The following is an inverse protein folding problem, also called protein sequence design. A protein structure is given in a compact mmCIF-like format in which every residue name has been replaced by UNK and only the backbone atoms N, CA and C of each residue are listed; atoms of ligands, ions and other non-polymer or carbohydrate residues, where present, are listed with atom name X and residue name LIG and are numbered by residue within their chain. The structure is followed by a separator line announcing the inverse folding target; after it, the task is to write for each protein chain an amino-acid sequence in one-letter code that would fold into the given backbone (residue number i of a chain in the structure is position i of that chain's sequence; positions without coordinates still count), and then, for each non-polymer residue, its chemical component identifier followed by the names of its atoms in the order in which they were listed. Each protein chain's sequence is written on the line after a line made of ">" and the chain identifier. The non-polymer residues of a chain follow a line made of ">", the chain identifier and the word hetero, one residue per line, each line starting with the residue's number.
data_IF_207585874544
#
_entry.id   IF_207585874544
#
_cell.length_a   1.000
_cell.length_b   1.000
_cell.length_c   1.000
_cell.angle_alpha   90.00
_cell.angle_beta   90.00
_cell.angle_gamma   90.00
#
_symmetry.space_group_name_H-M   'P 1'
#
loop_
_entity.id
_entity.type
_entity.pdbx_description
1 polymer ?
#
# COMPACT_ATOMS: atom_id res chain seq x y z
N UNK A 1 24.54 7.02 4.42
CA UNK A 1 23.61 5.80 4.37
C UNK A 1 23.50 5.96 6.51
N UNK A 2 22.35 5.46 6.37
CA UNK A 2 22.32 5.61 8.46
C UNK A 2 22.00 4.21 8.60
N UNK A 3 22.56 3.67 9.70
CA UNK A 3 22.21 2.75 10.64
C UNK A 3 21.17 1.96 9.94
N UNK A 4 20.78 0.99 10.27
CA UNK A 4 20.04 -0.18 9.98
C UNK A 4 19.92 -1.59 10.19
N UNK A 5 18.51 -2.06 10.70
CA UNK A 5 18.69 -3.30 10.80
C UNK A 5 17.51 -4.02 10.06
N UNK A 6 17.93 -5.29 9.04
CA UNK A 6 17.13 -5.58 8.20
C UNK A 6 16.42 -6.72 8.37
N UNK A 7 15.35 -7.03 8.17
CA UNK A 7 15.23 -8.87 8.46
C UNK A 7 13.29 -8.53 7.72
N UNK A 8 13.22 -9.51 6.88
CA UNK A 8 12.11 -9.62 6.12
C UNK A 8 11.61 -11.31 6.23
N UNK A 9 10.85 -11.74 7.39
CA UNK A 9 11.12 -13.61 7.69
C UNK A 9 9.20 -14.09 6.63
N UNK A 10 9.07 -12.90 5.64
CA UNK A 10 7.90 -14.05 4.75
C UNK A 10 8.47 -14.75 4.16
N UNK A 11 8.17 -16.00 3.64
CA UNK A 11 8.31 -16.57 2.66
C UNK A 11 7.42 -16.21 1.58
N UNK A 12 8.01 -16.31 0.01
CA UNK A 12 7.28 -15.86 -0.99
C UNK A 12 7.17 -16.90 -2.14
N UNK A 13 6.03 -17.52 -2.07
CA UNK A 13 5.68 -18.45 -3.71
C UNK A 13 5.38 -17.68 -4.65
N UNK A 14 6.57 -17.63 -5.28
CA UNK A 14 5.56 -16.80 -6.83
C UNK A 14 5.82 -17.33 -8.13
N UNK A 15 4.97 -17.32 -8.70
CA UNK A 15 4.82 -18.26 -9.97
C UNK A 15 3.44 -18.57 -10.44
N UNK A 16 3.34 -19.40 -11.65
CA UNK A 16 2.10 -19.89 -12.22
C UNK A 16 2.02 -20.78 -11.28
N UNK A 17 0.44 -21.63 -10.61
CA UNK A 17 -0.47 -22.42 -9.94
C UNK A 17 0.38 -22.85 -8.64
N UNK A 18 1.31 -21.97 -8.11
CA UNK A 18 1.87 -21.68 -6.55
C UNK A 18 0.64 -21.79 -5.84
N UNK A 19 -0.95 -21.22 -6.40
CA UNK A 19 -2.16 -21.73 -4.82
C UNK A 19 -1.90 -23.34 -4.70
N UNK A 20 -1.74 -23.75 -5.56
CA UNK A 20 -2.26 -25.66 -5.00
C UNK A 20 -0.74 -26.15 -3.89
N UNK A 21 0.15 -25.12 -3.57
CA UNK A 21 1.09 -25.57 -2.61
C UNK A 21 0.71 -24.66 -0.91
N UNK A 22 -0.51 -24.40 -0.74
CA UNK A 22 -1.00 -23.99 -0.06
C UNK A 22 -0.55 -25.11 1.37
N UNK A 23 -1.42 -26.16 0.90
CA UNK A 23 -1.46 -27.35 2.20
C UNK A 23 0.33 -27.71 2.65
N UNK A 24 0.74 -27.25 1.34
CA UNK A 24 2.27 -27.69 1.98
C UNK A 24 3.13 -26.76 2.94
N UNK A 25 2.19 -25.29 3.24
CA UNK A 25 2.35 -24.23 3.82
C UNK A 25 2.12 -24.33 5.25
N UNK A 26 0.89 -24.28 5.43
CA UNK A 26 0.11 -24.28 6.55
C UNK A 26 0.10 -25.54 7.65
N UNK A 27 0.46 -25.36 8.50
CA UNK A 27 0.19 -26.84 9.75
C UNK A 27 -0.42 -27.55 9.60
N UNK A 28 0.11 -28.86 9.39
CA UNK A 28 -1.59 -30.26 9.30
C UNK A 28 -2.41 -30.16 10.67
N UNK A 29 -3.70 -30.18 10.52
CA UNK A 29 -4.57 -29.88 11.80
C UNK A 29 -5.16 -28.32 12.02
N UNK A 30 -4.67 -27.44 11.28
CA UNK A 30 -4.84 -26.32 11.83
C UNK A 30 -6.33 -26.18 11.21
N UNK A 31 -7.20 -25.29 11.66
CA UNK A 31 -8.11 -24.76 11.67
C UNK A 31 -7.84 -23.37 11.34
N UNK A 32 -8.62 -23.18 10.28
CA UNK A 32 -8.39 -21.79 8.68
C UNK A 32 -9.36 -20.93 9.23
N UNK A 33 -8.96 -19.66 9.49
CA UNK A 33 -9.86 -18.69 9.14
C UNK A 33 -9.57 -17.96 7.58
N UNK A 34 -10.52 -18.24 6.59
CA UNK A 34 -10.46 -17.73 5.07
C UNK A 34 -10.87 -16.25 5.13
N UNK A 35 -10.05 -15.50 4.92
CA UNK A 35 -11.11 -14.15 4.81
C UNK A 35 -10.19 -13.65 3.40
N UNK A 36 -11.78 -12.68 2.83
CA UNK A 36 -11.66 -12.42 1.54
C UNK A 36 -12.48 -11.06 1.56
N UNK A 37 -12.51 -10.35 0.65
CA UNK A 37 -13.21 -9.23 -0.29
C UNK A 37 -14.89 -9.50 -0.36
N UNK A 38 -15.35 -8.38 -1.76
CA UNK A 38 -16.28 -8.67 -2.28
C UNK A 38 -17.05 -10.08 -2.92
N UNK A 39 -16.19 -10.97 -2.75
CA UNK A 39 -16.22 -12.18 -3.80
C UNK A 39 -15.93 -12.02 -4.98
N UNK A 40 -15.08 -11.05 -5.15
CA UNK A 40 -14.47 -11.10 -7.14
C UNK A 40 -13.65 -12.61 -7.42
N UNK A 41 -13.16 -13.13 -6.06
CA UNK A 41 -12.25 -14.77 -6.01
C UNK A 41 -12.99 -15.68 -6.59
N UNK A 42 -14.65 -15.67 -6.53
CA UNK A 42 -15.65 -16.68 -6.57
C UNK A 42 -15.84 -16.68 -8.30
N UNK A 43 -15.29 -15.39 -9.47
CA UNK A 43 -16.17 -15.04 -9.98
C UNK A 43 -15.02 -15.77 -10.82
N UNK A 44 -13.48 -15.74 -10.58
CA UNK A 44 -12.05 -15.86 -11.07
C UNK A 44 -11.39 -17.06 -10.82
N UNK A 45 -12.05 -18.11 -10.30
CA UNK A 45 -11.68 -19.16 -10.22
C UNK A 45 -10.98 -19.35 -8.85
N UNK A 46 -10.05 -18.14 -8.39
CA UNK A 46 -9.46 -18.17 -7.07
C UNK A 46 -9.57 -19.40 -5.69
N UNK A 47 -11.44 -18.72 -5.63
CA UNK A 47 -11.50 -19.06 -4.58
C UNK A 47 -11.59 -20.86 -4.89
N UNK A 48 -12.13 -21.31 -5.76
CA UNK A 48 -11.99 -22.80 -6.35
C UNK A 48 -10.38 -23.69 -5.93
N UNK A 49 -9.49 -22.53 -6.57
CA UNK A 49 -8.38 -23.22 -5.79
C UNK A 49 -7.62 -23.22 -4.93
N UNK A 50 -7.91 -22.18 -4.09
CA UNK A 50 -7.69 -22.40 -2.13
C UNK A 50 -8.38 -23.37 -1.55
N UNK A 51 -9.95 -23.77 -1.77
CA UNK A 51 -10.77 -24.65 -1.49
C UNK A 51 -9.88 -26.21 -1.98
N UNK A 52 -9.53 -26.26 -3.18
CA UNK A 52 -9.14 -27.55 -3.41
C UNK A 52 -7.96 -27.73 -2.56
N UNK A 53 -6.81 -27.31 -2.77
CA UNK A 53 -5.30 -26.65 -1.92
C UNK A 53 -5.79 -27.02 -0.83
N UNK A 54 -7.11 -27.00 0.15
CA UNK A 54 -7.25 -26.84 1.39
C UNK A 54 -8.53 -27.79 1.85
N UNK A 55 -8.57 -29.01 0.82
CA UNK A 55 -9.58 -29.82 1.37
C UNK A 55 -9.67 -30.30 2.46
N UNK A 56 -8.26 -30.95 2.74
CA UNK A 56 -7.93 -31.74 4.18
C UNK A 56 -8.34 -30.91 4.92
N UNK A 57 -8.53 -29.78 4.94
CA UNK A 57 -8.86 -28.93 6.54
C UNK A 57 -9.63 -28.46 6.68
N UNK A 58 -10.06 -28.02 8.03
CA UNK A 58 -11.02 -27.07 8.26
C UNK A 58 -10.78 -25.67 8.50
N UNK A 59 -12.19 -25.47 7.53
CA UNK A 59 -11.75 -24.06 6.62
C UNK A 59 -13.13 -23.21 7.11
N UNK A 60 -13.25 -22.51 7.79
CA UNK A 60 -14.49 -21.08 8.53
C UNK A 60 -13.85 -20.25 7.34
N UNK A 61 -15.00 -19.49 6.90
CA UNK A 61 -14.96 -18.40 5.88
C UNK A 61 -15.31 -17.22 6.52
N UNK A 62 -14.63 -16.15 6.08
CA UNK A 62 -15.32 -14.50 6.30
C UNK A 62 -15.32 -13.83 5.13
N UNK A 63 -16.32 -13.22 4.73
CA UNK A 63 -16.00 -12.62 3.16
C UNK A 63 -16.92 -11.08 3.31
N UNK A 64 -16.57 -10.53 2.71
CA UNK A 64 -17.41 -9.05 2.47
C UNK A 64 -16.41 -7.76 3.62
N UNK A 65 -14.48 -8.13 3.63
CA UNK A 65 -14.19 -7.12 3.51
C UNK A 65 -14.00 -5.90 2.41
N UNK A 66 -14.37 -4.60 2.94
CA UNK A 66 -14.47 -3.48 2.19
C UNK A 66 -12.83 -3.08 1.74
N UNK A 67 -13.38 -2.34 0.12
CA UNK A 67 -11.54 -1.75 0.05
C UNK A 67 -11.63 -0.24 1.24
N UNK A 68 -10.70 -0.56 1.89
CA UNK A 68 -10.20 0.47 2.80
C UNK A 68 -10.72 -0.50 4.28
N UNK A 69 -10.59 -1.71 4.65
CA UNK A 69 -10.97 -2.03 5.64
C UNK A 69 -11.05 -1.86 6.99
N UNK A 70 -12.89 -1.62 6.85
CA UNK A 70 -14.03 -1.09 7.65
C UNK A 70 -13.59 -1.71 9.30
N UNK A 71 -13.40 -0.98 10.62
CA UNK A 71 -13.19 -1.50 12.04
C UNK A 71 -14.05 -2.52 12.26
N UNK A 72 -15.64 -1.94 11.77
CA UNK A 72 -16.99 -2.72 12.24
C UNK A 72 -17.03 -4.16 11.54
N UNK A 73 -16.46 -3.82 10.67
CA UNK A 73 -16.39 -5.34 9.79
C UNK A 73 -15.68 -6.35 10.58
N UNK A 74 -14.45 -6.03 10.52
CA UNK A 74 -13.43 -6.48 11.05
C UNK A 74 -13.25 -7.00 12.92
N UNK A 75 -14.38 -6.54 13.30
CA UNK A 75 -15.06 -6.78 14.66
C UNK A 75 -15.54 -7.87 14.79
N UNK A 76 -16.68 -8.45 13.34
CA UNK A 76 -17.30 -9.45 13.44
C UNK A 76 -16.43 -10.68 13.36
N UNK A 77 -15.48 -10.64 12.42
CA UNK A 77 -14.63 -11.49 12.14
C UNK A 77 -13.65 -12.06 13.48
N UNK A 78 -13.33 -11.07 14.37
CA UNK A 78 -13.17 -11.58 15.56
C UNK A 78 -13.32 -11.49 16.30
N UNK A 79 -14.58 -12.00 16.44
CA UNK A 79 -15.59 -12.59 17.12
C UNK A 79 -15.86 -13.79 16.62
N UNK A 80 -15.47 -14.12 14.90
CA UNK A 80 -15.73 -15.72 14.48
C UNK A 80 -14.38 -16.42 15.08
N UNK A 81 -13.29 -15.63 15.07
CA UNK A 81 -11.84 -16.09 15.36
C UNK A 81 -11.74 -16.88 16.97
N UNK A 82 -12.42 -16.16 17.74
CA UNK A 82 -12.43 -16.72 19.67
C UNK A 82 -13.79 -17.49 19.72
N UNK A 83 -14.89 -17.14 18.78
CA UNK A 83 -15.73 -18.54 19.12
C UNK A 83 -15.52 -20.07 18.59
N UNK A 84 -14.80 -20.02 17.18
CA UNK A 84 -13.99 -20.83 16.82
C UNK A 84 -13.10 -21.90 17.13
N UNK A 85 -11.85 -21.31 17.74
CA UNK A 85 -10.56 -21.26 18.11
C UNK A 85 -9.97 -21.74 16.99
N UNK A 86 -9.77 -20.60 16.07
CA UNK A 86 -9.23 -20.47 14.47
C UNK A 86 -7.28 -20.15 15.01
N UNK A 87 -7.26 -21.55 14.60
CA UNK A 87 -5.11 -21.46 14.87
C UNK A 87 -4.68 -20.49 13.69
N UNK A 88 -4.82 -20.30 12.18
CA UNK A 88 -4.47 -19.78 11.52
C UNK A 88 -5.35 -18.85 10.62
N UNK A 89 -4.65 -17.43 10.35
CA UNK A 89 -5.89 -16.90 9.27
C UNK A 89 -5.05 -17.21 7.68
N UNK A 90 -6.42 -16.45 7.09
CA UNK A 90 -5.27 -17.04 5.28
C UNK A 90 -6.32 -15.70 4.34
N UNK A 91 -5.63 -14.86 4.19
CA UNK A 91 -5.98 -13.53 3.68
C UNK A 91 -6.14 -14.12 2.00
N UNK A 92 -6.84 -13.89 1.11
CA UNK A 92 -7.24 -14.77 -0.47
C UNK A 92 -8.10 -13.10 -0.64
N UNK A 93 -6.97 -12.17 -1.00
CA UNK A 93 -7.69 -10.74 -1.70
C UNK A 93 -6.12 -10.03 -1.81
N UNK A 94 -6.42 -8.44 -2.09
CA UNK A 94 -5.53 -7.30 -1.49
C UNK A 94 -5.30 -6.90 -0.59
N UNK A 95 -4.42 -5.60 -0.72
CA UNK A 95 -3.83 -5.34 0.12
C UNK A 95 -5.17 -4.55 1.41
N UNK A 96 -6.05 -4.46 0.93
CA UNK A 96 -7.17 -4.15 2.17
C UNK A 96 -7.83 -5.31 3.04
N UNK A 97 -7.54 -6.73 2.19
CA UNK A 97 -7.70 -7.87 2.79
C UNK A 97 -7.01 -8.61 3.81
N UNK A 98 -5.74 -8.13 3.04
CA UNK A 98 -4.38 -8.21 4.17
C UNK A 98 -4.07 -7.00 4.96
N UNK A 99 -4.11 -6.15 5.36
CA UNK A 99 -4.65 -5.09 6.28
C UNK A 99 -5.47 -5.31 7.13
N UNK A 100 -6.62 -5.89 7.13
CA UNK A 100 -7.55 -6.24 7.97
C UNK A 100 -7.29 -8.00 8.80
N UNK A 101 -6.63 -8.59 7.82
CA UNK A 101 -6.16 -9.60 8.47
C UNK A 101 -4.92 -9.87 9.73
N UNK A 102 -3.60 -8.46 9.38
CA UNK A 102 -2.78 -8.49 9.77
C UNK A 102 -3.91 -7.71 11.29
N UNK A 103 -4.65 -6.76 11.00
CA UNK A 103 -4.99 -6.40 12.56
C UNK A 103 -5.97 -7.19 13.47
N UNK A 104 -6.82 -8.39 12.45
CA UNK A 104 -7.43 -9.35 13.37
C UNK A 104 -6.35 -10.24 13.84
N UNK A 105 -5.03 -10.65 13.41
CA UNK A 105 -3.60 -11.35 13.92
C UNK A 105 -3.86 -10.34 15.17
N UNK A 106 -3.39 -9.14 15.02
CA UNK A 106 -2.70 -8.41 16.63
C UNK A 106 -4.08 -8.63 17.53
N UNK A 107 -5.33 -8.18 16.80
CA UNK A 107 -6.88 -8.02 17.94
C UNK A 107 -6.84 -9.29 18.56
N UNK A 108 -6.52 -10.24 18.19
CA UNK A 108 -7.20 -11.83 18.42
C UNK A 108 -6.43 -12.05 20.11
N UNK A 109 -5.25 -11.48 19.86
CA UNK A 109 -3.86 -11.73 21.32
C UNK A 109 -4.66 -10.15 22.03
N UNK A 110 -4.73 -9.51 21.51
CA UNK A 110 -5.04 -7.73 22.49
C UNK A 110 -6.01 -7.88 23.63
N UNK A 111 -5.29 -7.82 24.84
CA UNK A 111 -5.78 -7.99 26.05
C UNK A 111 -6.37 -6.63 26.66
N UNK A 112 -6.52 -5.25 25.80
CA UNK A 112 -6.67 -4.29 26.26
C UNK A 112 -8.59 -4.31 25.81
N UNK A 113 -9.04 -3.06 26.09
CA UNK A 113 -10.35 -2.25 26.55
C UNK A 113 -10.99 -2.42 24.78
N UNK A 114 -9.98 -2.03 24.08
CA UNK A 114 -10.92 -1.61 22.35
C UNK A 114 -9.16 -2.07 21.54
N UNK A 115 -9.65 -2.87 20.74
CA UNK A 115 -8.89 -3.29 19.67
C UNK A 115 -8.50 -2.21 18.66
N UNK A 116 -9.07 -0.67 18.72
CA UNK A 116 -8.38 0.22 17.93
C UNK A 116 -7.46 0.80 18.62
N UNK A 117 -6.90 0.77 20.03
CA UNK A 117 -5.70 0.84 20.36
C UNK A 117 -4.71 0.53 19.73
N UNK A 118 -4.83 -0.23 19.48
CA UNK A 118 -3.59 -0.76 18.57
C UNK A 118 -3.24 -0.11 17.16
N UNK A 119 -3.52 0.95 16.70
CA UNK A 119 -3.66 1.96 15.94
C UNK A 119 -3.84 3.34 16.61
N UNK A 120 -4.13 3.56 17.34
CA UNK A 120 -4.34 4.92 18.73
C UNK A 120 -3.15 4.92 19.21
N UNK A 121 -2.35 3.99 19.85
CA UNK A 121 -1.47 3.66 21.22
C UNK A 121 -0.48 4.18 20.54
N UNK A 122 0.32 4.13 18.68
CA UNK A 122 1.36 4.34 18.48
C UNK A 122 2.95 3.47 18.86
N UNK A 123 2.46 2.30 19.25
CA UNK A 123 3.30 0.90 19.69
C UNK A 123 3.77 -0.02 18.31
N UNK A 124 4.19 -0.50 18.49
CA UNK A 124 4.93 -1.43 17.71
C UNK A 124 4.47 -2.05 17.72
N UNK A 125 3.62 -3.74 17.19
CA UNK A 125 2.76 -4.83 17.51
C UNK A 125 3.71 -6.05 17.31
N UNK A 126 4.03 -6.59 18.21
CA UNK A 126 5.72 -7.22 18.25
C UNK A 126 4.55 -8.87 18.06
N UNK A 127 3.68 -9.54 18.26
CA UNK A 127 3.06 -10.28 18.41
C UNK A 127 1.47 -10.31 17.78
N UNK A 128 1.62 -11.45 16.69
CA UNK A 128 0.26 -11.80 16.47
C UNK A 128 0.04 -13.08 16.17
N UNK A 129 -1.39 -13.35 15.12
CA UNK A 129 -1.65 -14.89 15.16
C UNK A 129 -1.10 -15.03 14.29
N UNK A 130 -0.23 -16.16 13.86
CA UNK A 130 0.19 -16.87 12.51
C UNK A 130 -0.99 -16.45 11.56
N UNK A 131 -0.42 -16.05 10.41
CA UNK A 131 -1.56 -15.35 9.17
C UNK A 131 -0.66 -16.09 7.67
N UNK A 132 -1.28 -16.40 6.37
CA UNK A 132 -0.78 -16.12 5.43
C UNK A 132 -1.41 -15.39 4.48
N UNK A 133 -1.07 -15.29 3.20
CA UNK A 133 -1.36 -14.38 2.25
C UNK A 133 -1.54 -15.24 0.76
N UNK A 134 -2.85 -14.54 -0.35
CA UNK A 134 -2.87 -15.03 -1.42
C UNK A 134 -3.43 -14.31 -1.66
N UNK A 135 -2.13 -13.68 -2.74
CA UNK A 135 -2.69 -12.28 -3.14
C UNK A 135 -2.87 -11.73 -4.49
N UNK A 136 -3.96 -11.48 -5.06
CA UNK A 136 -5.22 -11.07 -5.55
C UNK A 136 -5.35 -9.62 -6.69
N UNK A 137 -4.59 -9.04 -6.13
CA UNK A 137 -4.66 -7.50 -6.47
C UNK A 137 -2.93 -6.66 -5.99
N UNK A 138 -1.93 -6.54 -6.90
CA UNK A 138 -1.02 -6.13 -5.94
C UNK A 138 -0.95 -4.46 -6.74
N UNK A 139 -0.87 -4.11 -5.19
CA UNK A 139 -0.22 -2.66 -5.03
C UNK A 139 0.47 -2.41 -4.11
N UNK A 140 -0.21 -2.74 -2.54
CA UNK A 140 0.22 -2.23 -1.58
C UNK A 140 1.77 -3.05 -0.83
N UNK A 141 2.40 -3.91 -1.60
CA UNK A 141 3.31 -4.78 -1.14
C UNK A 141 3.01 -5.30 0.29
N UNK A 142 1.43 -5.40 0.76
CA UNK A 142 1.50 -5.78 2.63
C UNK A 142 1.89 -7.46 2.34
N UNK A 143 1.52 -8.14 1.38
CA UNK A 143 1.99 -9.62 1.52
C UNK A 143 3.43 -9.99 1.95
N UNK A 144 4.40 -8.53 1.96
CA UNK A 144 5.85 -8.85 2.24
C UNK A 144 6.51 -7.81 3.23
N UNK A 145 5.63 -7.06 3.95
CA UNK A 145 5.76 -6.27 5.06
C UNK A 145 4.95 -6.32 6.43
N UNK A 146 4.76 -5.73 7.39
CA UNK A 146 4.71 -5.36 8.90
C UNK A 146 3.92 -4.59 8.67
N UNK A 147 3.15 -3.19 7.58
CA UNK A 147 2.38 -1.85 8.00
C UNK A 147 0.48 -2.71 7.76
N UNK A 148 -0.46 -2.13 8.46
CA UNK A 148 -1.33 -2.22 8.27
C UNK A 148 -2.21 -0.71 8.15
N UNK A 149 -3.58 -0.70 7.40
CA UNK A 149 -4.08 0.64 7.24
C UNK A 149 -5.11 0.22 7.67
N UNK A 150 -6.43 0.49 8.68
CA UNK A 150 -7.38 0.40 9.16
C UNK A 150 -8.73 1.71 9.15
N UNK A 151 -9.78 1.49 8.38
CA UNK A 151 -10.66 2.69 8.34
C UNK A 151 -11.37 2.35 9.58
N UNK A 152 -12.09 3.41 10.32
CA UNK A 152 -13.44 3.90 11.03
C UNK A 152 -13.95 4.63 10.46
N UNK A 153 -15.23 4.05 10.17
CA UNK A 153 -16.41 5.09 9.38
C UNK A 153 -16.47 6.08 10.28
N UNK A 154 -17.32 5.63 11.78
CA UNK A 154 -17.78 6.10 12.38
C UNK A 154 -16.77 7.71 12.83
N UNK A 155 -16.20 7.81 12.97
CA UNK A 155 -15.19 9.06 12.88
C UNK A 155 -13.89 9.63 12.00
N UNK A 156 -14.63 8.53 10.60
CA UNK A 156 -13.62 8.98 9.76
C UNK A 156 -12.15 9.28 9.52
N UNK A 157 -12.07 8.12 10.07
CA UNK A 157 -10.28 7.99 10.63
C UNK A 157 -9.83 6.82 9.63
N UNK A 158 -9.00 7.13 9.28
CA UNK A 158 -7.70 5.86 8.40
C UNK A 158 -6.72 5.93 9.41
N UNK A 159 -6.32 5.08 9.88
CA UNK A 159 -5.12 5.04 10.76
C UNK A 159 -4.01 3.84 10.07
N UNK A 160 -2.94 3.98 10.44
CA UNK A 160 -1.71 3.23 10.37
C UNK A 160 -1.59 2.54 11.51
N UNK A 161 -1.07 1.15 11.52
CA UNK A 161 -0.25 0.42 12.14
C UNK A 161 0.94 -0.18 12.26
N UNK A 162 2.09 -1.24 12.28
CA UNK A 162 3.06 -1.63 12.19
C UNK A 162 3.95 -2.28 13.66
N UNK A 163 4.46 -3.41 12.93
CA UNK A 163 5.35 -3.94 13.90
C UNK A 163 6.18 -5.47 13.14
N UNK A 164 7.24 -6.21 13.85
CA UNK A 164 7.38 -7.21 13.53
C UNK A 164 6.49 -8.47 13.51
N UNK A 165 5.68 -8.32 14.98
CA UNK A 165 4.26 -9.68 14.64
C UNK A 165 3.40 -9.38 14.02
N UNK A 166 3.33 -8.48 12.66
CA UNK A 166 2.34 -8.63 11.36
C UNK A 166 3.44 -8.95 9.74
N UNK A 167 4.32 -9.28 10.08
CA UNK A 167 4.33 -10.27 8.63
C UNK A 167 3.95 -11.28 8.87
N UNK A 168 3.45 -11.91 7.31
CA UNK A 168 3.09 -13.06 7.00
C UNK A 168 4.10 -14.19 6.74
N UNK A 169 3.52 -14.97 7.65
CA UNK A 169 4.76 -16.56 7.06
C UNK A 169 4.96 -16.67 5.79
N UNK A 170 3.68 -16.84 5.04
CA UNK A 170 4.07 -17.29 3.39
C UNK A 170 3.25 -16.80 2.80
N UNK A 171 3.21 -16.06 1.95
CA UNK A 171 2.88 -15.46 0.67
C UNK A 171 2.43 -16.08 -0.25
N UNK A 172 1.89 -16.04 -1.33
CA UNK A 172 1.57 -16.69 -2.50
C UNK A 172 0.66 -15.45 -3.86
N UNK A 173 2.12 -15.59 -4.73
CA UNK A 173 1.97 -14.51 -5.69
C UNK A 173 2.01 -15.31 -7.02
N UNK A 174 0.72 -15.41 -7.74
CA UNK A 174 0.42 -16.00 -8.96
C UNK A 174 -0.01 -15.18 -9.82
N UNK A 175 1.14 -14.52 -10.63
CA UNK A 175 0.73 -13.33 -12.08
C UNK A 175 -0.82 -13.46 -12.32
N UNK A 176 -1.57 -14.85 -12.74
CA UNK A 176 -1.91 -15.07 -13.35
C UNK A 176 -3.69 -14.56 -12.85
N UNK A 177 -3.64 -14.22 -11.71
CA UNK A 177 -4.81 -14.00 -11.14
C UNK A 177 -5.19 -11.87 -11.78
N UNK A 178 -3.75 -11.27 -11.82
CA UNK A 178 -4.03 -10.47 -12.79
C UNK A 178 -5.25 -9.80 -14.13
N UNK A 179 -4.95 -10.76 -14.91
CA UNK A 179 -5.93 -11.19 -15.88
C UNK A 179 -7.55 -10.89 -15.49
N UNK A 180 -7.59 -10.97 -14.38
CA UNK A 180 -9.36 -10.41 -14.23
C UNK A 180 -9.46 -9.49 -13.38
N UNK A 181 -8.46 -8.66 -13.10
CA UNK A 181 -8.24 -7.55 -12.42
C UNK A 181 -8.83 -6.56 -13.31
N UNK A 182 -9.71 -5.40 -13.47
CA UNK A 182 -10.27 -4.34 -13.77
C UNK A 182 -9.11 -2.94 -14.40
N UNK A 183 -9.24 -3.12 -15.26
CA UNK A 183 -8.14 -1.70 -15.86
C UNK A 183 -8.07 -0.68 -14.62
N UNK A 184 -9.09 -0.20 -14.23
CA UNK A 184 -9.24 0.66 -12.97
C UNK A 184 -8.03 0.23 -11.96
N UNK A 185 -8.31 -1.02 -11.34
CA UNK A 185 -7.81 -0.98 -10.49
C UNK A 185 -6.15 -1.75 -10.84
N UNK A 186 -5.84 -1.91 -11.61
CA UNK A 186 -4.56 -2.32 -12.24
C UNK A 186 -3.96 -0.91 -12.49
N UNK A 187 -4.13 0.32 -13.31
CA UNK A 187 -3.90 1.46 -12.73
C UNK A 187 -3.61 2.23 -11.14
N UNK A 188 -4.62 2.02 -10.69
CA UNK A 188 -4.58 1.89 -9.32
C UNK A 188 -3.95 1.69 -7.98
N UNK A 189 -2.95 0.22 -8.95
CA UNK A 189 -1.83 -0.24 -8.32
C UNK A 189 -0.41 -0.03 -8.62
N UNK A 190 -0.85 0.23 -10.22
CA UNK A 190 0.56 1.42 -10.40
C UNK A 190 0.96 2.27 -9.82
N UNK A 191 -0.29 3.19 -9.94
CA UNK A 191 -0.07 4.90 -9.11
C UNK A 191 0.68 4.29 -7.75
N UNK A 192 0.09 3.65 -6.87
CA UNK A 192 0.07 3.24 -5.78
C UNK A 192 1.83 3.33 -5.34
N UNK A 193 1.77 1.45 -5.97
CA UNK A 193 3.20 0.97 -5.39
C UNK A 193 4.42 1.99 -6.20
N UNK A 194 4.00 3.03 -7.46
CA UNK A 194 4.81 4.26 -7.81
C UNK A 194 5.03 4.97 -6.82
N UNK A 195 3.95 5.43 -6.25
CA UNK A 195 4.09 6.47 -5.17
C UNK A 195 4.83 6.03 -3.88
N UNK A 196 4.55 4.84 -3.47
CA UNK A 196 5.35 4.02 -2.19
C UNK A 196 6.96 4.28 -2.33
N UNK A 197 7.73 4.16 -3.63
CA UNK A 197 8.91 3.79 -4.28
C UNK A 197 8.90 5.72 -3.93
N UNK A 198 8.30 6.78 -4.48
CA UNK A 198 8.68 7.78 -4.68
C UNK A 198 8.91 8.80 -2.90
N UNK A 199 7.93 8.45 -2.46
CA UNK A 199 8.00 8.62 -1.03
C UNK A 199 9.41 8.02 -0.15
N UNK A 200 10.44 6.79 -0.27
CA UNK A 200 11.49 6.38 0.17
C UNK A 200 12.56 6.93 -0.36
N UNK A 201 12.75 7.14 -2.03
CA UNK A 201 13.60 7.87 -3.02
C UNK A 201 13.15 9.45 -3.22
N UNK A 202 12.57 10.26 -2.93
CA UNK A 202 12.11 11.49 -3.20
C UNK A 202 12.83 12.13 -1.64
N UNK A 203 13.80 11.72 -1.22
CA UNK A 203 14.13 12.27 0.72
C UNK A 203 15.59 13.01 0.33
N UNK A 204 15.97 13.19 1.33
CA UNK A 204 17.49 14.36 1.28
C UNK A 204 18.46 13.03 1.10
N UNK A 205 19.47 13.15 0.45
CA UNK A 205 20.90 12.65 0.05
C UNK A 205 21.37 11.97 1.12
N UNK A 206 21.60 10.38 1.50
CA UNK A 206 22.56 9.81 2.69
C UNK A 206 23.41 9.24 2.58
N UNK A 207 23.80 9.08 0.84
CA UNK A 207 24.79 8.33 0.44
C UNK A 207 24.27 6.86 0.14
N UNK A 208 23.15 6.71 0.14
CA UNK A 208 22.68 5.00 -0.44
C UNK A 208 22.12 4.98 -1.79
N UNK A 209 23.28 4.75 -2.36
CA UNK A 209 23.52 4.54 -3.95
C UNK A 209 22.85 3.15 -4.49
N UNK A 210 22.90 1.82 -3.62
CA UNK A 210 22.09 0.75 -3.89
C UNK A 210 20.54 0.89 -3.52
N UNK A 211 19.91 1.70 -2.78
CA UNK A 211 18.92 1.91 -2.89
C UNK A 211 18.08 2.94 -3.40
N UNK A 212 18.76 3.77 -3.75
CA UNK A 212 17.92 4.66 -4.97
C UNK A 212 18.17 3.79 -6.10
N UNK A 213 19.47 2.87 -6.83
CA UNK A 213 19.21 2.08 -8.07
C UNK A 213 18.37 0.99 -7.58
N UNK A 214 17.78 0.59 -6.26
CA UNK A 214 16.95 -0.65 -6.61
C UNK A 214 15.25 0.04 -6.65
N UNK A 215 15.32 1.42 -5.83
CA UNK A 215 14.21 2.39 -6.06
C UNK A 215 13.76 2.90 -7.84
N UNK A 216 14.53 3.22 -8.38
CA UNK A 216 15.08 3.92 -9.69
C UNK A 216 14.89 2.46 -10.60
N UNK A 217 14.87 1.13 -10.47
CA UNK A 217 14.86 -0.14 -11.35
C UNK A 217 13.28 -0.78 -11.32
N UNK A 218 12.75 -0.30 -9.93
CA UNK A 218 11.25 -0.37 -9.55
C UNK A 218 10.10 0.53 -10.36
N UNK A 219 10.56 1.75 -10.68
CA UNK A 219 10.13 3.43 -10.95
C UNK A 219 10.06 2.42 -12.59
N UNK A 220 11.24 2.49 -13.05
CA UNK A 220 11.44 1.81 -14.41
C UNK A 220 10.49 0.85 -15.04
N UNK A 221 10.67 0.05 -13.95
CA UNK A 221 9.89 -1.15 -14.64
C UNK A 221 8.43 -0.77 -14.59
N UNK A 222 8.04 -0.30 -13.51
CA UNK A 222 6.65 0.07 -13.21
C UNK A 222 6.01 1.04 -14.84
N UNK A 223 6.77 1.79 -14.74
CA UNK A 223 6.81 2.30 -16.63
C UNK A 223 6.57 1.69 -17.91
N UNK A 224 7.66 0.92 -17.77
CA UNK A 224 7.63 0.05 -19.19
C UNK A 224 6.67 -1.05 -18.98
N UNK A 225 6.29 -1.46 -17.98
CA UNK A 225 4.90 -2.60 -17.94
C UNK A 225 3.87 -2.19 -18.35
N UNK A 226 3.39 -0.72 -17.59
CA UNK A 226 2.35 -0.56 -17.58
C UNK A 226 1.41 -0.02 -18.51
N UNK A 227 1.77 0.23 -19.83
CA UNK A 227 1.27 -0.32 -20.78
C UNK A 227 1.21 -1.68 -21.50
N UNK A 228 1.59 -2.24 -20.89
CA UNK A 228 1.46 -3.48 -21.26
C UNK A 228 0.19 -4.58 -20.71
N UNK A 229 0.51 -3.68 -19.47
CA UNK A 229 -0.03 -4.59 -18.26
C UNK A 229 -1.80 -4.19 -18.71
N UNK A 230 -2.17 -2.60 -18.60
CA UNK A 230 -3.38 -2.07 -19.25
C UNK A 230 -4.11 -2.77 -20.62
N UNK A 231 -3.26 -2.86 -21.42
CA UNK A 231 -3.73 -3.57 -23.00
C UNK A 231 -4.00 -5.01 -22.93
N UNK A 232 -3.39 -5.59 -22.16
CA UNK A 232 -3.49 -6.75 -21.98
C UNK A 232 -3.06 -7.49 -20.69
N UNK A 233 -3.83 -7.66 -19.73
CA UNK A 233 -3.69 -8.18 -18.27
C UNK A 233 -3.59 -9.41 -18.25
N UNK A 234 -3.56 -10.51 -19.03
CA UNK A 234 -3.17 -11.66 -19.37
C UNK A 234 -1.61 -12.20 -19.95
N UNK A 235 -1.29 -10.66 -20.60
CA UNK A 235 0.16 -11.01 -20.77
C UNK A 235 1.11 -11.39 -19.78
N UNK A 236 1.66 -12.77 -19.38
CA UNK A 236 2.19 -13.18 -18.31
C UNK A 236 3.53 -12.27 -17.57
N UNK A 237 4.31 -12.12 -18.67
CA UNK A 237 5.51 -11.05 -18.73
C UNK A 237 5.20 -9.36 -17.56
N UNK A 238 4.45 -9.23 -18.20
CA UNK A 238 4.10 -7.78 -17.77
C UNK A 238 3.59 -7.81 -16.76
N UNK A 239 2.91 -8.99 -16.03
CA UNK A 239 1.75 -9.51 -14.56
C UNK A 239 2.84 -9.62 -14.23
N UNK A 240 4.15 -10.61 -14.35
CA UNK A 240 5.00 -10.97 -12.95
C UNK A 240 5.25 -9.83 -13.07
N UNK A 241 6.24 -9.10 -13.95
CA UNK A 241 6.99 -7.99 -13.35
C UNK A 241 6.26 -6.96 -12.93
N UNK A 242 4.94 -6.54 -12.80
CA UNK A 242 3.98 -5.62 -12.02
C UNK A 242 3.89 -5.81 -10.62
N UNK A 243 3.77 -7.40 -10.88
CA UNK A 243 3.32 -8.27 -9.55
C UNK A 243 4.60 -7.98 -8.31
N UNK A 244 5.23 -8.31 -8.80
CA UNK A 244 6.80 -8.84 -7.97
C UNK A 244 6.95 -6.60 -7.73
N UNK A 245 7.11 -5.86 -8.73
CA UNK A 245 7.49 -4.47 -8.24
C UNK A 245 6.54 -4.00 -7.64
N UNK A 246 5.88 -4.19 -7.18
CA UNK A 246 4.45 -4.07 -6.00
C UNK A 246 4.76 -4.34 -5.19
N UNK A 247 5.32 -5.80 -4.82
CA UNK A 247 5.77 -6.49 -3.82
C UNK A 247 7.46 -5.26 -3.31
N UNK A 248 8.25 -5.52 -4.11
CA UNK A 248 9.37 -4.83 -3.76
C UNK A 248 9.49 -3.61 -3.89
N UNK A 249 8.34 -2.65 -3.95
CA UNK A 249 7.83 -1.33 -3.63
C UNK A 249 7.50 -0.87 -2.25
N UNK A 250 7.50 -1.94 -1.30
CA UNK A 250 7.16 -1.56 0.02
C UNK A 250 7.19 -2.76 0.78
N UNK A 251 7.90 -3.75 0.81
CA UNK A 251 8.70 -4.70 1.42
C UNK A 251 9.91 -4.36 2.71
N UNK A 252 10.02 -3.28 2.60
CA UNK A 252 11.32 -2.43 3.33
C UNK A 252 12.58 -2.45 3.38
N UNK A 253 12.85 -2.63 1.67
CA UNK A 253 14.21 -3.42 1.46
C UNK A 253 14.50 -1.79 0.89
N UNK A 254 13.97 -1.08 0.28
CA UNK A 254 14.46 0.36 -0.66
C UNK A 254 14.18 1.25 0.80
N UNK A 255 14.08 1.63 1.71
CA UNK A 255 14.27 2.25 2.85
C UNK A 255 15.31 2.10 3.72
N UNK A 256 16.01 0.96 3.73
CA UNK A 256 17.05 1.01 4.52
C UNK A 256 18.33 1.72 4.50
N UNK A 257 18.54 2.11 5.49
CA UNK A 257 19.43 3.32 5.59
C UNK A 257 18.96 4.62 5.06
N UNK A 258 17.92 4.87 4.76
CA UNK A 258 17.45 6.17 3.92
C UNK A 258 16.08 6.51 4.48
N UNK A 259 15.62 7.62 5.13
CA UNK A 259 14.97 8.06 5.62
C UNK A 259 13.33 8.33 4.33
N UNK A 260 12.37 7.90 5.33
CA UNK A 260 10.86 7.87 4.43
C UNK A 260 9.99 9.24 4.49
N UNK A 261 9.55 10.18 3.28
CA UNK A 261 8.64 11.11 3.65
C UNK A 261 7.19 10.74 4.18
N UNK A 262 6.70 10.25 3.30
CA UNK A 262 5.19 9.13 4.00
C UNK A 262 3.92 10.46 4.14
N UNK A 263 4.35 11.72 3.85
CA UNK A 263 3.69 13.41 3.63
C UNK A 263 1.95 13.30 2.59
N UNK A 264 2.77 12.56 1.43
CA UNK A 264 1.51 12.19 0.45
C UNK A 264 0.79 10.97 0.60
N UNK A 265 1.12 9.96 1.48
CA UNK A 265 0.35 8.90 2.12
C UNK A 265 -0.50 9.81 3.30
N UNK A 266 0.05 10.56 4.71
CA UNK A 266 -0.39 11.23 5.02
C UNK A 266 -1.93 11.98 4.69
N UNK A 267 -1.68 12.61 3.90
CA UNK A 267 -2.57 13.85 3.20
C UNK A 267 -3.70 13.05 2.69
N UNK A 268 -3.21 11.79 1.47
CA UNK A 268 -3.96 11.00 0.76
C UNK A 268 -5.10 10.11 1.68
N UNK A 269 -4.97 9.45 2.72
CA UNK A 269 -5.64 8.74 3.60
C UNK A 269 -6.46 9.86 4.24
N UNK A 270 -6.36 11.16 4.03
CA UNK A 270 -7.56 12.38 4.93
C UNK A 270 -8.79 12.57 3.74
N UNK A 271 -7.77 12.45 1.95
CA UNK A 271 -8.66 12.60 1.06
C UNK A 271 -9.35 11.14 1.21
N UNK A 272 -9.08 10.04 0.89
CA UNK A 272 -10.38 9.11 1.27
C UNK A 272 -10.85 8.92 1.79
N UNK A 273 -10.29 9.13 3.32
CA UNK A 273 -11.63 8.87 4.69
C UNK A 273 -12.64 9.97 4.33
N UNK A 274 -12.23 11.24 3.85
CA UNK A 274 -13.29 12.23 3.56
C UNK A 274 -14.29 12.04 2.50
N UNK A 275 -13.83 11.77 1.40
CA UNK A 275 -14.22 11.74 -0.06
C UNK A 275 -14.67 10.08 -0.73
N UNK A 276 -14.51 9.21 -0.01
CA UNK A 276 -14.42 7.89 -0.64
C UNK A 276 -13.60 7.63 -1.99
N UNK A 277 -12.66 8.36 -1.98
CA UNK A 277 -11.55 8.36 -3.54
C UNK A 277 -10.78 6.92 -3.14
N UNK A 278 -10.55 6.59 -4.00
CA UNK A 278 -9.80 5.25 -4.45
C UNK A 278 -7.94 6.22 -3.80
N UNK A 279 -7.34 5.30 -2.53
CA UNK A 279 -5.94 5.54 -2.39
C UNK A 279 -4.94 6.15 -2.96
N UNK A 280 -4.80 4.99 -3.95
CA UNK A 280 -3.66 5.63 -5.24
C UNK A 280 -4.03 6.79 -6.01
N UNK A 281 -5.64 7.21 -6.34
CA UNK A 281 -6.22 8.53 -7.10
C UNK A 281 -5.49 9.61 -5.51
N UNK A 282 -6.05 9.55 -5.00
CA UNK A 282 -5.39 10.86 -3.62
C UNK A 282 -3.85 10.78 -3.51
N UNK A 283 -3.39 10.33 -3.71
CA UNK A 283 -1.39 10.05 -3.85
C UNK A 283 -1.27 10.56 -5.36
N UNK A 284 -2.12 10.53 -6.22
CA UNK A 284 -1.80 11.25 -7.60
C UNK A 284 -1.98 12.86 -7.52
N UNK A 285 -3.26 12.84 -6.86
CA UNK A 285 -3.68 14.45 -6.53
C UNK A 285 -2.62 15.12 -5.51
N UNK A 286 -2.11 14.58 -4.90
CA UNK A 286 -1.23 15.37 -3.77
C UNK A 286 0.35 15.39 -4.30
N UNK A 287 0.78 14.37 -4.76
CA UNK A 287 1.99 13.68 -4.65
C UNK A 287 2.60 14.90 -5.77
N UNK A 288 2.24 15.41 -6.98
CA UNK A 288 2.65 16.28 -7.91
C UNK A 288 2.95 17.75 -6.83
N UNK A 289 1.77 18.60 -6.08
CA UNK A 289 1.87 19.25 -5.44
C UNK A 289 2.72 19.32 -4.07
N UNK A 290 2.70 18.07 -3.57
CA UNK A 290 4.09 17.82 -2.53
C UNK A 290 5.30 18.46 -3.21
N UNK A 291 5.88 17.88 -4.11
CA UNK A 291 7.11 18.09 -4.70
C UNK A 291 7.37 19.90 -5.13
N UNK A 292 6.54 20.51 -5.24
CA UNK A 292 6.16 21.62 -5.95
C UNK A 292 6.34 22.59 -4.49
N UNK A 293 5.31 22.27 -3.48
CA UNK A 293 5.69 22.63 -2.45
C UNK A 293 7.16 23.03 -1.40
N UNK A 294 7.73 21.47 -1.52
CA UNK A 294 8.98 21.16 -0.80
C UNK A 294 10.08 21.14 -2.32
N UNK A 295 9.93 21.89 -3.36
CA UNK A 295 10.99 22.10 -4.41
C UNK A 295 12.32 22.19 -4.16
N UNK A 296 12.81 23.66 -3.08
CA UNK A 296 13.84 23.77 -3.06
C UNK A 296 14.92 22.50 -2.14
N UNK A 297 13.77 21.80 -1.56
CA UNK A 297 14.56 20.73 -0.65
C UNK A 297 14.80 19.59 -1.15
N UNK A 298 13.72 19.41 -2.44
CA UNK A 298 13.73 17.92 -3.33
C UNK A 298 14.40 18.74 -4.78
N UNK A 299 14.60 19.67 -5.62
CA UNK A 299 14.86 19.69 -6.68
C UNK A 299 16.74 18.22 -7.10
N UNK A 300 17.19 18.50 -6.80
CA UNK A 300 18.93 17.37 -7.20
C UNK A 300 18.10 16.38 -6.81
N UNK A 301 17.47 15.77 -5.98
CA UNK A 301 16.89 14.47 -6.38
C UNK A 301 15.84 14.10 -7.51
N UNK A 302 15.23 15.37 -7.37
CA UNK A 302 13.69 15.28 -8.55
C UNK A 302 15.03 15.38 -9.73
N UNK A 303 15.85 16.23 -9.99
CA UNK A 303 16.70 15.94 -11.28
C UNK A 303 17.47 14.65 -11.27
N UNK A 304 17.50 14.52 -10.48
CA UNK A 304 18.40 13.01 -10.14
C UNK A 304 16.98 11.73 -11.14
N UNK A 305 15.83 12.18 -10.41
CA UNK A 305 14.77 11.00 -10.94
C UNK A 305 14.49 11.49 -12.55
N UNK A 306 14.57 12.76 -12.80
CA UNK A 306 14.25 13.12 -14.49
C UNK A 306 15.23 12.47 -15.39
N UNK A 307 16.30 12.58 -14.93
CA UNK A 307 17.61 11.99 -15.68
C UNK A 307 17.49 10.15 -15.53
N UNK A 308 17.20 9.78 -14.17
CA UNK A 308 17.18 8.30 -14.45
C UNK A 308 16.10 7.19 -15.18
N UNK A 309 14.75 8.08 -14.46
CA UNK A 309 13.56 7.69 -15.10
C UNK A 309 13.32 7.80 -16.34
N UNK A 310 12.90 8.95 -16.50
CA UNK A 310 12.78 9.51 -17.68
C UNK A 310 13.91 9.72 -18.87
N UNK A 311 15.21 9.77 -18.56
CA UNK A 311 16.19 10.13 -19.39
C UNK A 311 16.38 11.72 -20.18
N UNK A 312 16.17 12.61 -18.96
CA UNK A 312 15.86 13.99 -19.26
C UNK A 312 17.25 14.35 -19.09
N UNK A 313 18.25 14.54 -19.68
CA UNK A 313 19.77 14.24 -19.48
C UNK A 313 20.18 15.69 -19.42
N UNK A 314 19.84 16.88 -20.39
CA UNK A 314 19.91 18.72 -20.60
C UNK A 314 19.03 19.11 -19.76
N UNK A 315 19.83 20.44 -19.55
CA UNK A 315 18.96 21.37 -18.62
C UNK A 315 20.08 21.49 -17.57
N UNK A 316 19.23 22.79 -16.60
CA UNK A 316 19.54 22.98 -15.04
C UNK A 316 19.28 21.88 -14.27
N UNK A 317 19.44 22.11 -13.16
CA UNK A 317 18.83 21.11 -12.13
C UNK A 317 17.28 21.52 -12.31
N UNK A 318 16.77 22.86 -11.74
CA UNK A 318 15.86 23.27 -11.87
C UNK A 318 14.48 23.21 -12.92
N UNK A 319 15.63 23.00 -14.10
CA UNK A 319 14.65 22.64 -15.28
C UNK A 319 14.73 21.15 -15.19
N UNK A 320 15.01 19.89 -14.78
CA UNK A 320 14.95 18.85 -15.03
C UNK A 320 14.29 18.45 -13.53
N UNK A 321 14.26 19.03 -12.61
CA UNK A 321 13.28 18.56 -11.42
C UNK A 321 12.00 19.23 -12.06
N UNK A 322 11.47 20.23 -12.73
CA UNK A 322 10.33 20.33 -12.90
C UNK A 322 9.70 19.89 -14.02
N UNK A 323 10.56 19.73 -14.91
CA UNK A 323 10.40 18.23 -16.08
C UNK A 323 10.14 17.19 -15.47
N UNK A 324 10.50 16.64 -14.49
CA UNK A 324 10.19 15.34 -13.18
C UNK A 324 9.19 15.37 -12.49
N UNK A 325 8.59 16.60 -12.47
CA UNK A 325 7.55 16.40 -11.51
C UNK A 325 6.10 16.43 -13.01
N UNK A 326 6.12 17.11 -13.78
CA UNK A 326 5.83 17.29 -14.77
C UNK A 326 5.56 15.76 -15.47
N UNK A 327 6.37 15.14 -15.70
CA UNK A 327 6.71 13.43 -16.52
C UNK A 327 5.64 13.17 -15.39
N UNK A 328 5.70 12.73 -14.12
CA UNK A 328 5.01 12.08 -12.80
C UNK A 328 3.84 12.21 -13.23
N UNK A 329 2.93 13.39 -13.20
CA UNK A 329 1.88 13.87 -13.89
C UNK A 329 1.23 13.46 -14.71
N UNK A 330 1.71 13.32 -16.08
CA UNK A 330 1.73 12.54 -17.13
C UNK A 330 1.64 11.36 -17.51
N UNK A 331 2.55 10.52 -16.72
CA UNK A 331 2.59 9.31 -16.11
C UNK A 331 1.19 8.67 -15.88
N UNK A 332 0.56 9.42 -14.69
CA UNK A 332 -0.42 9.38 -14.03
C UNK A 332 -1.54 9.53 -14.65
N UNK A 333 -1.60 10.67 -15.47
CA UNK A 333 -2.71 10.67 -16.73
C UNK A 333 -3.22 9.25 -17.75
N UNK A 334 -1.65 9.35 -18.25
CA UNK A 334 -0.97 7.95 -19.38
C UNK A 334 -2.30 6.87 -18.20
N UNK A 335 -2.11 6.53 -17.39
CA UNK A 335 -3.04 5.54 -16.27
C UNK A 335 -4.55 5.64 -16.31
N UNK A 336 -4.90 7.14 -16.93
CA UNK A 336 -6.29 7.28 -16.77
C UNK A 336 -6.70 7.99 -15.54
N UNK A 337 -5.80 8.26 -15.07
CA UNK A 337 -5.73 9.01 -13.08
C UNK A 337 -5.29 10.73 -13.05
N UNK A 338 -6.96 11.20 -12.93
CA UNK A 338 -6.76 12.62 -12.92
C UNK A 338 -5.75 13.08 -11.86
N UNK A 339 -5.67 13.97 -11.74
CA UNK A 339 -3.97 14.55 -10.42
C UNK A 339 -5.08 15.76 -9.73
N UNK A 340 -6.26 16.42 -9.62
CA UNK A 340 -6.64 17.80 -9.53
C UNK A 340 -7.94 17.18 -8.55
N UNK A 341 -8.10 17.75 -6.89
CA UNK A 341 -9.10 17.02 -6.42
C UNK A 341 -10.19 17.64 -7.13
N UNK A 342 -10.88 18.49 -7.48
CA UNK A 342 -12.20 19.40 -8.39
C UNK A 342 -12.15 18.20 -9.60
N UNK A 343 -11.81 17.65 -9.74
CA UNK A 343 -11.82 16.59 -10.90
C UNK A 343 -13.01 15.54 -9.86
N UNK A 344 -12.87 15.23 -8.49
CA UNK A 344 -13.13 14.21 -8.00
C UNK A 344 -14.37 14.14 -7.21
N UNK A 345 -14.18 15.36 -6.81
CA UNK A 345 -15.53 15.88 -5.79
C UNK A 345 -15.64 17.42 -5.88
N UNK A 346 -16.75 18.23 -5.61
CA UNK A 346 -17.28 19.54 -5.87
C UNK A 346 -16.79 19.89 -4.33
N UNK A 347 -17.08 19.14 -3.34
CA UNK A 347 -16.91 20.00 -1.78
C UNK A 347 -15.12 19.97 -1.21
N UNK A 348 -14.28 20.50 -2.36
CA UNK A 348 -12.99 20.53 -2.11
C UNK A 348 -12.19 22.24 -1.60
N UNK A 349 -12.74 22.83 -1.81
CA UNK A 349 -12.94 24.14 -1.16
C UNK A 349 -12.37 24.04 0.13
N UNK A 350 -12.66 23.56 0.99
CA UNK A 350 -12.68 23.16 2.54
C UNK A 350 -11.58 22.14 2.99
N UNK A 351 -11.38 21.44 2.13
CA UNK A 351 -10.34 20.31 2.62
C UNK A 351 -8.79 20.76 3.15
N UNK A 352 -7.99 21.87 2.49
CA UNK A 352 -7.21 21.96 3.24
C UNK A 352 -7.29 22.55 4.64
N UNK A 353 -8.35 23.00 4.88
CA UNK A 353 -8.30 23.68 6.18
C UNK A 353 -9.14 22.17 7.14
N UNK A 354 -10.00 21.25 7.30
CA UNK A 354 -10.55 20.65 7.18
C UNK A 354 -8.75 19.66 7.62
N UNK A 355 -8.12 19.05 6.86
CA UNK A 355 -7.07 18.37 6.90
C UNK A 355 -5.85 18.87 7.65
N UNK A 356 -5.52 20.02 7.41
CA UNK A 356 -5.30 21.12 8.58
C UNK A 356 -5.25 20.72 10.39
N UNK A 357 -6.77 21.07 10.40
CA UNK A 357 -7.29 21.05 11.62
C UNK A 357 -7.26 19.37 12.06
N UNK A 358 -7.42 18.36 11.25
CA UNK A 358 -7.61 16.85 11.81
C UNK A 358 -6.12 16.58 12.30
N UNK A 359 -4.99 17.10 11.43
CA UNK A 359 -3.44 16.85 11.95
C UNK A 359 -3.26 17.66 12.95
N UNK A 360 -3.54 18.56 13.42
CA UNK A 360 -3.36 19.45 14.79
C UNK A 360 -3.96 18.87 15.89
N UNK A 361 -5.04 18.45 15.27
CA UNK A 361 -6.27 17.81 17.17
C UNK A 361 -5.36 16.03 17.21
N UNK A 362 -4.98 15.65 16.47
CA UNK A 362 -3.89 14.64 16.31
C UNK A 362 -2.91 14.68 17.17
N UNK A 363 -2.12 16.15 16.87
CA UNK A 363 -0.65 16.05 17.42
C UNK A 363 0.16 15.94 16.22
N UNK A 364 0.01 15.53 15.12
CA UNK A 364 1.03 15.80 13.66
C UNK A 364 1.34 16.75 13.66
N UNK A 365 2.45 17.54 14.04
CA UNK A 365 3.12 18.72 13.94
C UNK A 365 4.43 18.67 13.26
N UNK A 366 4.90 17.78 12.42
CA UNK A 366 5.93 17.44 11.92
C UNK A 366 5.52 16.01 10.93
N UNK A 367 5.29 16.52 9.70
CA UNK A 367 5.36 15.71 8.54
C UNK A 367 6.86 15.22 7.55
N UNK A 368 6.85 14.31 6.29
CA UNK A 368 8.01 14.70 5.68
C UNK A 368 9.21 13.92 6.46
N UNK A 369 10.27 13.57 5.65
CA UNK A 369 11.54 13.49 5.88
C UNK A 369 12.44 14.21 7.25
N UNK A 370 12.20 15.10 6.92
CA UNK A 370 12.74 16.48 7.92
C UNK A 370 11.44 16.64 8.91
N UNK A 371 10.70 15.72 8.82
CA UNK A 371 9.41 15.86 10.51
C UNK A 371 9.18 17.63 10.28
N UNK A 372 9.60 18.77 9.59
CA UNK A 372 9.52 20.23 9.52
C UNK A 372 7.81 20.82 9.03
N UNK A 373 7.33 19.34 7.78
CA UNK A 373 5.84 20.27 7.60
C UNK A 373 4.92 20.61 8.58
N UNK A 374 4.70 21.17 8.68
CA UNK A 374 3.15 21.88 9.94
C UNK A 374 1.65 21.25 9.19
N UNK A 375 0.73 21.42 9.68
CA UNK A 375 -0.75 21.23 9.79
C UNK A 375 -0.76 22.40 8.40
N UNK A 376 -0.56 23.48 8.51
CA UNK A 376 -0.58 24.59 7.85
C UNK A 376 0.33 24.41 6.37
N UNK A 377 0.83 23.72 6.30
CA UNK A 377 1.60 23.29 4.94
C UNK A 377 1.46 22.51 4.71
N UNK A 378 0.07 21.61 5.20
CA UNK A 378 -0.33 20.40 4.14
C UNK A 378 -1.53 20.99 3.82
N UNK A 379 -2.21 21.87 4.70
CA UNK A 379 -3.29 22.86 3.75
C UNK A 379 -2.85 23.32 2.90
N UNK A 380 -1.66 23.70 2.58
CA UNK A 380 -1.10 24.63 1.30
C UNK A 380 -1.12 23.64 -0.03
N UNK A 381 -0.27 22.29 0.33
CA UNK A 381 -0.03 21.39 -0.24
C UNK A 381 -1.75 21.06 -0.75
N UNK A 382 -2.87 20.56 -0.02
CA UNK A 382 -3.48 20.14 -0.31
C UNK A 382 -4.95 21.69 -1.80
N UNK A 383 -4.14 22.85 -1.01
CA UNK A 383 -5.29 23.83 -2.26
C UNK A 383 -4.54 24.37 -3.27
N UNK A 384 -3.33 23.35 -3.16
CA UNK A 384 -2.34 23.64 -4.89
C UNK A 384 -3.00 22.79 -5.81
N UNK A 385 -3.32 21.35 -5.08
CA UNK A 385 -4.52 19.90 -5.29
C UNK A 385 -5.17 20.25 -6.32
N UNK A 386 -6.30 21.39 -6.38
CA UNK A 386 -7.96 21.78 -6.36
C UNK A 386 -8.00 21.89 -7.71
#
# INVERSE_FOLDING_TARGET
>A
MNNFEFKNPTKILFGEGQIENLSKEIPKNSKILMLYGGGSIKKNGIYDQVKEALSNYEVVEFGGIPANPEYSVLMKALKLIKNENIDCLLAVGGGSVIDGTKFLSAAALYKGDSPWNLLTDNKPITEGMPFATVLTLPATGSEMNSGAVITREETKEKLAMGGPGLFPVFSILDPQVIRSIPQRQLANGITDAFTHVLEQYMTYPTGALLQDRFAESILQTLVEVAPAILKDPADYNAASNFMWSCTMALNGLIQQGVPGDWAVHAMGHELTALYGIDHARTLAIVGPNHYRYNFESKKVKLAQYAERIWNIVEGTVEEKANIGIEKTEEFFHSLGINTKLSEYTDEYSETGSIVSKRFTDRGWTGLGEHKTLTPSDAEKIIEMSY
#
